data_IF_869146789647
#
_entry.id   IF_869146789647
#
_cell.length_a   1.000
_cell.length_b   1.000
_cell.length_c   1.000
_cell.angle_alpha   90.00
_cell.angle_beta   90.00
_cell.angle_gamma   90.00
#
_symmetry.space_group_name_H-M   'P 1'
#
loop_
_entity.id
_entity.type
_entity.pdbx_description
1 polymer ?
#
# COMPACT_ATOMS: atom_id res chain seq x y z
N UNK A 1 6.36 -40.71 13.96
CA UNK A 1 5.18 -39.68 13.46
C UNK A 1 5.08 -38.16 13.72
N UNK A 2 5.15 -37.57 12.91
CA UNK A 2 4.87 -35.78 13.11
C UNK A 2 3.88 -35.54 14.13
N UNK A 3 3.91 -34.53 15.14
CA UNK A 3 3.33 -34.07 16.08
C UNK A 3 2.04 -33.93 15.36
N UNK A 4 1.15 -33.95 15.36
CA UNK A 4 -0.78 -33.56 14.81
C UNK A 4 -0.71 -32.11 14.73
N UNK A 5 -0.22 -31.42 16.43
CA UNK A 5 0.09 -29.95 16.49
C UNK A 5 1.56 -29.70 16.24
N UNK A 6 2.38 -29.85 15.13
CA UNK A 6 3.47 -29.42 15.28
C UNK A 6 3.34 -27.83 14.76
N UNK A 7 3.25 -26.95 14.88
CA UNK A 7 3.12 -25.82 15.00
C UNK A 7 3.67 -25.21 13.67
N UNK A 8 5.12 -25.59 13.51
CA UNK A 8 6.47 -25.44 12.63
C UNK A 8 5.97 -26.46 11.17
N UNK A 9 5.65 -27.68 11.02
CA UNK A 9 4.56 -28.19 10.02
C UNK A 9 3.82 -27.47 9.72
N UNK A 10 2.63 -27.15 10.63
CA UNK A 10 1.70 -25.84 9.86
C UNK A 10 2.25 -25.10 9.33
N UNK A 11 2.67 -24.03 9.69
CA UNK A 11 3.27 -22.66 9.23
C UNK A 11 4.24 -23.51 7.99
N UNK A 12 4.85 -24.53 7.62
CA UNK A 12 5.43 -24.66 6.09
C UNK A 12 4.13 -25.36 5.24
N UNK A 13 3.80 -26.04 5.66
CA UNK A 13 2.21 -25.93 4.71
C UNK A 13 1.92 -25.13 4.10
N UNK A 14 1.47 -23.83 5.01
CA UNK A 14 1.18 -22.42 4.33
C UNK A 14 1.70 -22.23 3.65
N UNK A 15 3.29 -22.06 4.07
CA UNK A 15 4.46 -21.41 3.04
C UNK A 15 4.15 -22.40 1.48
N UNK A 16 4.52 -23.69 1.50
CA UNK A 16 4.19 -24.33 0.46
C UNK A 16 2.91 -24.19 -0.28
N UNK A 17 1.52 -23.92 0.02
CA UNK A 17 0.60 -23.64 -0.58
C UNK A 17 0.75 -22.35 -1.08
N UNK A 18 1.26 -21.40 -0.18
CA UNK A 18 1.41 -19.99 -0.74
C UNK A 18 2.35 -19.55 -2.11
N UNK A 19 3.61 -20.54 -2.13
CA UNK A 19 4.24 -20.28 -3.04
C UNK A 19 3.75 -21.10 -4.39
N UNK A 20 2.62 -22.04 -4.39
CA UNK A 20 2.05 -22.57 -5.41
C UNK A 20 0.96 -21.78 -5.87
N UNK A 21 0.60 -20.63 -5.44
CA UNK A 21 -0.91 -20.09 -5.43
C UNK A 21 -2.03 -20.90 -5.05
N UNK A 22 -1.69 -21.84 -4.08
CA UNK A 22 -3.19 -22.76 -3.55
C UNK A 22 -3.82 -22.45 -2.88
N UNK A 23 -4.95 -22.33 -2.68
CA UNK A 23 -5.81 -22.42 -1.30
C UNK A 23 -5.93 -23.50 -0.37
N UNK A 24 -5.13 -25.21 -1.52
CA UNK A 24 -5.27 -26.16 -0.11
C UNK A 24 -4.09 -27.11 -0.95
N UNK A 25 -3.39 -27.71 0.06
CA UNK A 25 -2.11 -28.45 -0.13
C UNK A 25 -2.90 -29.75 -0.94
N UNK A 26 -1.92 -30.55 -1.83
CA UNK A 26 -2.70 -31.66 -2.38
C UNK A 26 -2.36 -32.75 -1.89
N UNK A 27 -1.90 -32.59 -0.99
CA UNK A 27 -1.04 -33.72 0.03
C UNK A 27 -2.32 -33.79 0.94
N UNK A 28 -2.69 -35.34 1.73
CA UNK A 28 -3.46 -34.90 2.49
C UNK A 28 -3.23 -34.48 3.93
N UNK A 29 -2.24 -35.46 4.50
CA UNK A 29 -1.28 -34.84 5.33
C UNK A 29 -0.82 -33.63 5.58
N UNK A 30 -1.03 -32.33 4.66
CA UNK A 30 -0.41 -31.31 4.45
C UNK A 30 -1.43 -30.39 4.87
N UNK A 31 -2.63 -30.79 4.61
CA UNK A 31 -4.06 -30.01 5.31
C UNK A 31 -4.37 -29.78 6.47
N UNK A 32 -5.09 -28.42 6.40
CA UNK A 32 -5.13 -27.92 8.23
C UNK A 32 -6.51 -27.71 8.57
N UNK A 33 -6.73 -28.06 9.48
CA UNK A 33 -8.48 -27.92 9.95
C UNK A 33 -7.66 -27.32 11.39
N UNK A 34 -9.08 -27.24 11.77
CA UNK A 34 -9.45 -26.23 13.15
C UNK A 34 -10.64 -27.50 14.04
N UNK A 35 -10.67 -27.50 15.12
CA UNK A 35 -11.39 -28.16 16.11
C UNK A 35 -12.30 -27.55 16.72
N UNK A 36 -13.55 -27.70 17.18
CA UNK A 36 -14.85 -26.96 17.46
C UNK A 36 -13.74 -25.93 18.86
N UNK A 37 -12.76 -26.24 19.09
CA UNK A 37 -12.12 -25.72 20.58
C UNK A 37 -11.25 -24.32 20.16
N UNK A 38 -10.83 -24.91 18.54
CA UNK A 38 -10.05 -23.33 18.15
C UNK A 38 -8.57 -23.93 18.19
N UNK A 39 -8.45 -25.20 18.39
CA UNK A 39 -6.96 -25.68 17.93
C UNK A 39 -6.79 -25.97 16.47
N UNK A 40 -5.76 -25.70 16.51
CA UNK A 40 -5.33 -25.57 14.87
C UNK A 40 -4.30 -27.44 14.84
N UNK A 41 -4.54 -28.24 13.30
CA UNK A 41 -3.60 -29.13 13.11
C UNK A 41 -3.45 -29.89 11.64
N UNK A 42 -2.37 -30.85 11.59
CA UNK A 42 -2.49 -31.23 10.40
C UNK A 42 -3.04 -32.48 10.37
N UNK A 43 -3.44 -32.74 8.78
CA UNK A 43 -4.19 -34.01 8.87
C UNK A 43 -5.18 -34.25 7.73
N UNK A 44 -5.47 -35.72 7.10
CA UNK A 44 -6.62 -35.90 6.48
C UNK A 44 -7.55 -35.35 6.61
N UNK A 45 -8.07 -34.72 7.84
CA UNK A 45 -9.45 -34.42 7.96
C UNK A 45 -10.81 -35.46 8.94
N UNK A 46 -10.38 -36.37 9.14
CA UNK A 46 -10.67 -37.58 9.88
C UNK A 46 -10.63 -37.56 11.15
N UNK A 47 -12.13 -37.35 12.00
CA UNK A 47 -12.15 -37.89 13.61
C UNK A 47 -14.11 -38.73 13.03
N UNK A 48 -13.68 -39.23 14.69
CA UNK A 48 -14.95 -40.36 14.63
C UNK A 48 -16.07 -39.39 15.07
N UNK A 49 -15.73 -38.51 16.00
CA UNK A 49 -16.33 -37.96 17.08
C UNK A 49 -16.83 -36.08 16.94
N UNK A 50 -16.48 -35.64 15.91
CA UNK A 50 -16.34 -33.93 15.01
C UNK A 50 -16.51 -33.70 14.34
N UNK A 51 -17.01 -32.53 13.63
CA UNK A 51 -16.74 -32.24 12.38
C UNK A 51 -16.00 -31.04 12.47
N UNK A 52 -14.82 -31.08 12.00
CA UNK A 52 -13.40 -30.28 11.41
C UNK A 52 -14.02 -28.85 10.65
N UNK A 53 -13.04 -28.17 10.72
CA UNK A 53 -13.45 -26.97 9.75
C UNK A 53 -12.06 -27.09 8.68
N UNK A 54 -12.23 -27.48 7.68
CA UNK A 54 -10.85 -26.80 6.66
C UNK A 54 -10.33 -25.80 6.57
N UNK A 55 -8.68 -25.21 6.83
CA UNK A 55 -8.97 -24.09 6.58
C UNK A 55 -8.10 -23.73 5.38
N UNK A 56 -8.36 -22.75 5.08
CA UNK A 56 -8.12 -22.76 2.91
C UNK A 56 -6.51 -21.89 3.01
N UNK A 57 -5.56 -22.46 2.90
CA UNK A 57 -3.99 -22.00 3.15
C UNK A 57 -3.66 -21.16 1.91
N UNK A 58 -4.84 -20.40 1.40
CA UNK A 58 -4.35 -19.17 0.62
C UNK A 58 -3.73 -18.13 1.49
N UNK A 59 -3.30 -17.20 0.70
CA UNK A 59 -3.02 -15.91 1.70
C UNK A 59 -3.49 -15.35 2.17
N UNK A 60 -3.40 -15.06 3.68
CA UNK A 60 -4.46 -14.26 4.29
C UNK A 60 -4.04 -12.54 3.27
N UNK A 61 -5.25 -12.12 3.05
CA UNK A 61 -5.15 -11.08 1.47
C UNK A 61 -4.22 -9.95 1.92
N UNK A 62 -3.15 -10.25 1.52
CA UNK A 62 -2.43 -8.74 0.97
C UNK A 62 -2.52 -8.93 -0.67
N UNK A 63 -2.55 -8.31 -1.15
CA UNK A 63 -2.59 -8.41 -2.56
C UNK A 63 -1.48 -8.68 -3.54
N UNK A 64 -1.25 -9.43 -4.00
CA UNK A 64 0.54 -9.74 -4.93
C UNK A 64 0.47 -8.58 -5.84
N UNK A 65 1.94 -8.21 -5.85
CA UNK A 65 2.94 -6.92 -6.52
C UNK A 65 1.63 -6.98 -7.70
N UNK A 66 1.57 -8.15 -8.54
CA UNK A 66 0.54 -7.98 -9.80
C UNK A 66 -1.02 -7.83 -9.51
N UNK A 67 -1.49 -8.24 -8.72
CA UNK A 67 -3.04 -7.88 -8.25
C UNK A 67 -2.68 -6.31 -8.18
N UNK A 68 -2.21 -5.77 -7.23
CA UNK A 68 -2.08 -4.20 -6.99
C UNK A 68 -1.59 -3.12 -7.99
N UNK A 69 -0.98 -4.18 -8.79
CA UNK A 69 -0.64 -2.71 -10.13
C UNK A 69 -1.71 -3.09 -10.81
N UNK A 70 -2.71 -4.29 -11.13
CA UNK A 70 -3.69 -3.98 -11.91
C UNK A 70 -4.69 -3.30 -11.50
N UNK A 71 -4.82 -2.92 -10.20
CA UNK A 71 -6.02 -1.99 -9.56
C UNK A 71 -5.51 -1.06 -9.71
N UNK A 72 -4.09 -0.88 -9.60
CA UNK A 72 -3.91 0.57 -9.59
C UNK A 72 -3.64 1.17 -10.83
N UNK A 73 -3.25 0.60 -12.05
CA UNK A 73 -3.75 0.75 -14.00
C UNK A 73 -5.22 0.66 -13.63
N UNK A 74 -5.83 0.53 -13.11
CA UNK A 74 -7.68 0.25 -12.66
C UNK A 74 -7.80 2.10 -12.51
N UNK A 75 -7.39 2.15 -11.13
CA UNK A 75 -6.95 3.63 -10.51
C UNK A 75 -6.93 4.86 -11.40
N UNK A 76 -5.72 4.76 -11.96
CA UNK A 76 -5.14 5.42 -12.73
C UNK A 76 -5.33 5.84 -14.16
N UNK A 77 -6.17 5.06 -14.80
CA UNK A 77 -6.77 5.51 -16.18
C UNK A 77 -8.15 5.79 -15.71
N UNK A 78 -8.69 5.90 -14.73
CA UNK A 78 -9.93 6.85 -14.53
C UNK A 78 -10.33 8.02 -13.47
N UNK A 79 -8.88 7.73 -12.78
CA UNK A 79 -8.90 8.78 -11.40
C UNK A 79 -8.01 9.75 -11.72
N UNK A 80 -6.67 9.46 -12.02
CA UNK A 80 -5.33 10.07 -11.81
C UNK A 80 -5.24 11.00 -13.42
N UNK A 81 -4.80 11.93 -13.42
CA UNK A 81 -4.87 12.64 -14.63
C UNK A 81 -3.89 12.10 -16.07
N UNK A 82 -4.33 12.61 -17.11
CA UNK A 82 -4.21 11.61 -18.37
C UNK A 82 -2.49 11.51 -18.82
N UNK A 83 -1.67 12.03 -17.77
CA UNK A 83 -0.29 12.31 -18.58
C UNK A 83 0.41 11.24 -17.33
N UNK A 84 -0.57 10.78 -15.96
CA UNK A 84 0.23 9.38 -15.21
C UNK A 84 0.60 8.19 -15.76
N UNK A 85 2.00 7.70 -15.33
CA UNK A 85 2.47 6.50 -16.09
C UNK A 85 3.16 6.07 -14.55
N UNK A 86 3.50 4.49 -14.87
CA UNK A 86 4.03 3.88 -14.05
C UNK A 86 5.56 3.68 -14.30
N UNK A 87 6.58 3.95 -13.79
CA UNK A 87 7.75 3.80 -13.43
C UNK A 87 7.60 2.39 -13.01
N UNK A 88 8.57 1.38 -13.71
CA UNK A 88 9.43 0.15 -12.85
C UNK A 88 10.89 0.05 -12.86
N UNK A 89 11.49 0.93 -13.00
CA UNK A 89 13.15 1.54 -12.92
C UNK A 89 13.54 0.67 -11.15
N UNK A 90 14.15 -0.03 -11.13
CA UNK A 90 14.86 -0.27 -9.83
C UNK A 90 14.97 1.06 -9.14
N UNK A 91 14.83 1.11 -7.60
CA UNK A 91 14.70 2.29 -7.12
C UNK A 91 14.17 3.16 -7.18
N UNK A 92 13.10 3.51 -8.56
CA UNK A 92 12.20 4.50 -8.57
C UNK A 92 10.75 4.22 -8.89
N UNK A 93 10.41 2.92 -8.93
CA UNK A 93 8.99 2.62 -8.52
C UNK A 93 8.12 3.11 -8.40
N UNK A 94 6.63 3.82 -8.75
CA UNK A 94 5.76 4.25 -8.61
C UNK A 94 4.63 5.09 -10.20
N UNK A 95 3.81 5.57 -9.69
CA UNK A 95 2.83 6.22 -10.26
C UNK A 95 3.27 7.66 -10.40
N UNK A 96 3.82 7.86 -11.93
CA UNK A 96 4.41 9.47 -11.93
C UNK A 96 3.56 9.91 -12.39
N UNK A 97 3.13 11.51 -12.52
CA UNK A 97 2.08 12.07 -12.66
C UNK A 97 2.31 13.63 -12.40
N UNK A 98 2.22 14.79 -13.12
CA UNK A 98 1.85 16.57 -12.65
C UNK A 98 0.80 16.75 -13.03
N UNK A 99 0.77 17.67 -12.11
CA UNK A 99 -0.69 18.36 -11.86
C UNK A 99 0.05 20.16 -12.28
N UNK A 100 -0.92 20.46 -12.98
CA UNK A 100 -1.03 22.04 -13.42
C UNK A 100 -2.14 22.66 -12.05
N UNK A 101 -2.12 23.65 -11.73
CA UNK A 101 -2.15 24.58 -10.81
C UNK A 101 -3.47 25.61 -11.16
N UNK A 102 -4.46 26.17 -11.00
CA UNK A 102 -4.96 27.78 -10.99
C UNK A 102 -4.29 28.56 -11.20
N UNK A 103 -2.59 28.41 -10.87
CA UNK A 103 -1.83 29.45 -10.87
C UNK A 103 -1.06 29.75 -11.44
N UNK A 104 -0.95 28.33 -12.77
CA UNK A 104 0.25 28.40 -13.59
C UNK A 104 1.23 27.42 -13.34
N UNK A 105 1.16 27.39 -12.04
CA UNK A 105 2.26 26.06 -11.62
C UNK A 105 2.34 24.73 -11.75
N UNK A 106 3.33 24.06 -12.29
CA UNK A 106 3.02 22.65 -12.24
C UNK A 106 4.09 21.74 -11.38
N UNK A 107 3.37 20.84 -10.85
CA UNK A 107 4.12 20.00 -10.28
C UNK A 107 4.13 18.33 -10.73
N UNK A 108 5.32 17.99 -10.69
CA UNK A 108 5.81 16.65 -11.07
C UNK A 108 5.63 16.01 -9.45
N UNK A 109 5.29 14.49 -9.45
CA UNK A 109 5.74 13.74 -8.17
C UNK A 109 4.67 12.07 -8.39
N UNK A 110 5.72 11.92 -7.62
CA UNK A 110 5.48 10.60 -7.94
C UNK A 110 4.75 9.50 -6.85
N UNK A 111 3.43 8.64 -6.37
CA UNK A 111 3.23 7.76 -5.77
C UNK A 111 3.91 6.43 -5.40
N UNK A 112 4.24 6.06 -4.61
CA UNK A 112 5.36 4.85 -4.40
C UNK A 112 4.21 4.16 -3.14
N UNK A 113 3.74 2.84 -3.48
CA UNK A 113 3.81 1.69 -2.54
C UNK A 113 4.64 1.09 -1.60
N UNK A 114 4.92 1.18 -0.27
CA UNK A 114 6.17 1.22 1.07
C UNK A 114 5.81 -0.16 1.60
N UNK A 115 4.87 -0.87 0.83
CA UNK A 115 4.42 -2.76 1.51
C UNK A 115 3.37 -1.97 2.00
N UNK A 116 2.83 -1.29 2.77
CA UNK A 116 1.45 -0.68 3.62
C UNK A 116 0.86 0.01 2.92
N UNK A 117 1.32 1.23 2.51
CA UNK A 117 0.74 1.95 1.87
C UNK A 117 1.23 2.89 0.99
N UNK A 118 0.58 4.20 0.35
CA UNK A 118 1.14 4.84 -0.64
C UNK A 118 1.95 6.17 -0.39
N UNK A 119 3.05 6.76 -0.38
CA UNK A 119 3.52 7.69 -0.54
C UNK A 119 4.07 8.14 -1.28
N UNK A 120 3.81 9.77 -1.41
CA UNK A 120 4.01 10.74 -1.99
C UNK A 120 5.11 11.84 -2.00
N UNK A 121 6.48 11.47 -3.24
CA UNK A 121 6.99 12.33 -3.35
C UNK A 121 6.76 13.89 -4.19
N UNK A 122 7.55 14.78 -4.02
CA UNK A 122 7.30 15.73 -4.94
C UNK A 122 9.03 15.39 -5.86
N UNK A 123 8.90 15.55 -7.03
CA UNK A 123 10.10 15.23 -8.51
C UNK A 123 10.59 16.48 -8.82
N UNK A 124 9.34 17.54 -9.42
CA UNK A 124 9.71 18.91 -9.89
C UNK A 124 8.40 19.79 -9.40
N UNK A 125 8.67 20.98 -8.72
CA UNK A 125 9.98 21.53 -8.82
C UNK A 125 11.03 20.72 -7.91
N UNK A 126 12.73 21.21 -8.03
CA UNK A 126 13.58 21.12 -6.98
C UNK A 126 12.94 21.70 -5.86
N UNK A 127 13.44 21.06 -4.42
CA UNK A 127 13.21 20.97 -3.32
C UNK A 127 13.34 22.91 -2.85
N UNK A 128 14.62 22.91 -3.03
CA UNK A 128 15.46 23.89 -2.43
C UNK A 128 14.93 25.41 -3.55
N UNK A 129 13.70 25.27 -4.41
CA UNK A 129 12.93 25.83 -5.27
C UNK A 129 11.63 26.11 -4.50
N UNK A 130 10.86 25.34 -3.10
CA UNK A 130 10.03 25.40 -2.36
C UNK A 130 9.76 26.32 -1.19
N UNK A 131 9.45 27.31 -1.11
CA UNK A 131 9.82 28.08 -0.17
C UNK A 131 9.48 27.78 1.15
N UNK A 132 10.66 27.97 2.17
CA UNK A 132 10.76 27.18 3.65
C UNK A 132 10.05 26.08 3.50
N UNK A 133 11.15 24.72 3.17
CA UNK A 133 10.75 23.45 3.80
C UNK A 133 10.64 23.25 5.09
N UNK A 134 9.45 23.55 5.14
CA UNK A 134 8.60 23.19 6.72
C UNK A 134 7.66 22.15 7.25
N UNK A 135 7.78 21.13 7.26
CA UNK A 135 6.94 19.69 7.32
C UNK A 135 5.27 19.78 8.55
N UNK A 136 5.83 21.21 8.68
CA UNK A 136 4.41 21.29 9.88
C UNK A 136 3.55 23.11 8.87
N UNK A 137 4.70 23.75 8.40
CA UNK A 137 4.23 24.72 7.80
C UNK A 137 3.70 24.29 6.04
N UNK A 138 4.27 23.89 5.37
CA UNK A 138 4.20 23.36 4.16
C UNK A 138 3.78 21.74 4.00
N UNK A 139 3.68 21.12 5.00
CA UNK A 139 3.89 19.29 4.62
C UNK A 139 5.07 18.72 3.85
N UNK A 140 5.84 19.62 3.76
CA UNK A 140 6.64 18.81 2.61
C UNK A 140 8.00 18.18 3.40
N UNK A 141 8.22 17.16 3.60
CA UNK A 141 10.04 17.13 4.45
C UNK A 141 11.00 17.49 3.62
N UNK A 142 12.08 17.28 4.02
CA UNK A 142 13.55 17.14 3.48
C UNK A 142 14.04 16.39 2.51
N UNK A 143 13.25 14.84 2.73
CA UNK A 143 13.15 13.90 1.55
C UNK A 143 12.52 13.88 0.32
N UNK A 144 11.87 15.41 0.34
CA UNK A 144 10.78 15.34 -0.99
C UNK A 144 9.03 14.78 -0.71
N UNK A 145 9.09 13.74 0.20
CA UNK A 145 7.88 13.30 0.78
C UNK A 145 7.14 14.20 1.52
N UNK A 146 5.67 14.19 0.65
CA UNK A 146 4.45 14.80 1.44
C UNK A 146 4.09 14.13 2.42
N UNK A 147 3.74 15.56 3.94
CA UNK A 147 2.71 14.50 4.64
C UNK A 147 1.55 14.62 4.49
N UNK A 148 1.10 13.08 4.01
CA UNK A 148 -0.37 13.39 3.63
C UNK A 148 -1.84 12.90 4.55
N UNK A 149 -1.17 12.59 5.73
CA UNK A 149 -2.03 12.10 6.94
C UNK A 149 -0.98 12.55 8.28
N UNK A 150 -1.91 12.41 9.60
CA UNK A 150 -1.38 12.38 10.72
C UNK A 150 -1.03 11.29 11.22
N UNK A 151 -0.99 10.15 10.34
CA UNK A 151 -0.93 8.75 10.99
C UNK A 151 1.19 8.32 10.67
N UNK A 152 1.55 7.72 11.54
CA UNK A 152 2.69 7.17 11.35
C UNK A 152 3.25 7.22 9.56
N UNK A 153 3.89 6.87 9.45
CA UNK A 153 4.09 7.11 8.10
C UNK A 153 4.03 8.48 7.12
N UNK A 154 2.79 9.12 7.23
CA UNK A 154 2.66 10.20 7.07
C UNK A 154 1.70 10.07 4.94
N UNK A 155 1.77 8.91 4.97
CA UNK A 155 1.28 8.38 3.61
C UNK A 155 -0.18 7.94 3.66
N UNK A 156 -0.91 7.87 2.65
CA UNK A 156 -2.32 7.10 2.24
C UNK A 156 -2.65 5.11 1.94
N UNK A 157 -3.98 5.15 2.04
CA UNK A 157 -4.66 3.35 2.18
C UNK A 157 -4.61 2.92 0.74
N UNK A 158 -4.37 3.86 -0.26
CA UNK A 158 -4.86 3.43 -1.20
C UNK A 158 -4.17 4.44 -2.68
N UNK A 159 -4.11 4.39 -4.12
CA UNK A 159 -3.47 5.32 -4.85
C UNK A 159 -4.33 6.69 -5.28
N UNK A 160 -5.77 6.43 -5.35
CA UNK A 160 -6.61 7.71 -5.45
C UNK A 160 -6.96 8.38 -4.17
N UNK A 161 -6.69 7.92 -3.51
CA UNK A 161 -6.45 8.78 -2.04
C UNK A 161 -5.19 9.44 -2.05
N UNK A 162 -4.08 8.36 -1.97
CA UNK A 162 -2.70 9.50 -2.54
C UNK A 162 -3.17 10.39 -3.28
N UNK A 163 -3.27 10.61 -4.72
CA UNK A 163 -3.05 11.48 -5.65
C UNK A 163 -4.23 12.43 -5.33
N UNK A 164 -5.47 12.11 -4.55
CA UNK A 164 -5.92 13.39 -4.55
C UNK A 164 -5.22 14.44 -3.08
N UNK A 165 -4.72 13.98 -2.61
CA UNK A 165 -4.18 14.82 -1.32
C UNK A 165 -3.23 15.26 -1.61
N UNK A 166 -2.48 14.52 -2.50
CA UNK A 166 -1.01 15.64 -3.31
C UNK A 166 -1.68 16.42 -4.45
N UNK A 167 -2.80 16.29 -4.82
CA UNK A 167 -3.66 17.23 -5.59
C UNK A 167 -3.74 18.78 -4.66
N UNK A 168 -4.64 18.26 -3.38
CA UNK A 168 -5.11 19.19 -2.00
C UNK A 168 -3.60 19.85 -2.34
N UNK A 169 -2.12 19.45 -1.71
CA UNK A 169 -1.15 19.68 -1.17
C UNK A 169 -0.15 20.57 -2.58
N UNK A 170 -0.60 20.42 -3.68
CA UNK A 170 0.31 21.18 -5.18
C UNK A 170 -1.04 22.89 -4.78
N UNK A 171 -1.85 22.64 -4.94
CA UNK A 171 -2.63 24.01 -4.73
C UNK A 171 -2.31 24.84 -3.39
N UNK A 172 -1.80 24.14 -2.35
CA UNK A 172 -1.56 24.67 -1.25
C UNK A 172 -0.07 25.18 -0.77
N UNK A 173 0.32 24.74 -1.43
CA UNK A 173 1.97 25.22 -1.82
C UNK A 173 1.92 26.23 -2.47
N UNK A 174 1.14 26.32 -3.72
CA UNK A 174 1.21 27.99 -4.07
C UNK A 174 0.82 29.12 -3.17
N UNK A 175 -0.26 28.91 -2.42
CA UNK A 175 -0.54 29.72 -1.53
C UNK A 175 0.79 30.27 -0.71
N UNK A 176 1.91 28.88 -0.61
CA UNK A 176 3.21 29.15 0.39
C UNK A 176 3.92 29.75 -0.56
N UNK A 177 3.91 29.93 -1.87
CA UNK A 177 4.90 30.40 -3.21
C UNK A 177 4.47 32.07 -3.02
N UNK A 178 3.26 32.72 -2.74
CA UNK A 178 2.55 33.51 -2.82
C UNK A 178 3.15 34.51 -1.39
N UNK A 179 3.80 33.93 -0.54
CA UNK A 179 3.90 34.73 0.99
C UNK A 179 2.66 33.91 2.09
N UNK A 180 2.08 33.41 1.61
CA UNK A 180 0.84 32.51 2.72
C UNK A 180 0.58 32.00 3.33
N UNK A 181 0.58 31.60 4.46
CA UNK A 181 0.08 30.06 5.13
C UNK A 181 -0.64 29.14 4.05
N UNK A 182 0.04 27.85 4.15
CA UNK A 182 -0.73 27.03 3.67
C UNK A 182 -2.18 26.70 4.29
N UNK A 183 -3.49 26.79 3.24
CA UNK A 183 -4.42 26.97 3.55
C UNK A 183 -5.32 25.85 4.51
N UNK A 184 -4.86 24.53 4.35
CA UNK A 184 -5.47 23.19 4.66
C UNK A 184 -5.23 22.95 5.95
N UNK A 185 -4.74 23.66 6.72
CA UNK A 185 -4.25 23.29 8.48
C UNK A 185 -5.49 23.57 9.02
N UNK A 186 -5.64 22.88 9.95
CA UNK A 186 -6.52 23.05 10.99
C UNK A 186 -6.39 24.56 11.86
N UNK A 187 -4.95 24.44 12.05
CA UNK A 187 -4.37 25.45 13.07
C UNK A 187 -3.73 26.75 12.12
N UNK A 188 -4.76 27.38 11.63
CA UNK A 188 -4.89 28.33 11.12
C UNK A 188 -4.40 29.26 12.08
#
# INVERSE_FOLDING_TARGET
>A
MADMYDLNAVRDSFFASQRRNSEAPTVPDQQVYVDRTGRVRLGTGDEGDAPLSKVPHGTFAVLSKAQRLAEERRVARRKLPANAYYEDTPGAEGWVYSIATEFGNTYVMCATFNGTQYDVRLLDPPLESVPKLDQHGNHLYKSGKICLSSSSGSGMPDLETAYSRSAVWALGVDFVQMGHSFPFNHNQ
#
